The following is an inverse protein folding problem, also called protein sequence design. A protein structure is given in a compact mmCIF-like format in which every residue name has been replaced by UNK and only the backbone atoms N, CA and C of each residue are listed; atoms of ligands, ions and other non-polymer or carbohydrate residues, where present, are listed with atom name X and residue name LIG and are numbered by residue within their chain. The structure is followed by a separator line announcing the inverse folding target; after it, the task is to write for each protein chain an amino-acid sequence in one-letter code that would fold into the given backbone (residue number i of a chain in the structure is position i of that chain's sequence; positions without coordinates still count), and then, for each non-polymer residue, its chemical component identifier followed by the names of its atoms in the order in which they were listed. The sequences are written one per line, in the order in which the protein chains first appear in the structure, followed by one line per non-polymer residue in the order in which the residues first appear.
data_IF_760346358833
#
_entry.id   IF_760346358833
#
_cell.length_a   1.000
_cell.length_b   1.000
_cell.length_c   1.000
_cell.angle_alpha   90.00
_cell.angle_beta   90.00
_cell.angle_gamma   90.00
#
_symmetry.space_group_name_H-M   'P 1'
#
loop_
_entity.id
_entity.type
_entity.pdbx_description
1 polymer ?
#
# COMPACT_ATOMS: atom_id res chain seq x y z
N UNK A 1 20.72 4.31 -8.56
CA UNK A 1 21.82 4.85 -9.53
C UNK A 1 21.05 5.58 -10.14
N UNK A 2 20.57 6.65 -10.55
CA UNK A 2 20.24 7.49 -11.15
C UNK A 2 20.88 7.63 -12.76
N UNK A 3 21.93 7.50 -12.90
CA UNK A 3 22.42 7.23 -14.29
C UNK A 3 22.36 5.99 -14.70
N UNK A 4 22.68 5.07 -13.93
CA UNK A 4 22.46 3.18 -14.50
C UNK A 4 21.03 3.63 -15.28
N UNK A 5 21.55 2.97 -16.45
CA UNK A 5 20.42 2.01 -17.93
C UNK A 5 19.85 0.99 -17.83
N UNK A 6 18.57 0.61 -18.30
CA UNK A 6 18.85 -0.36 -18.96
C UNK A 6 18.04 -0.55 -20.26
N UNK A 7 17.63 -1.61 -20.63
CA UNK A 7 16.54 -2.01 -21.45
C UNK A 7 15.52 -3.50 -20.61
N UNK A 8 14.37 -3.32 -20.40
CA UNK A 8 13.26 -4.50 -20.16
C UNK A 8 13.70 -5.43 -20.90
N UNK A 9 14.15 -6.84 -20.94
CA UNK A 9 13.85 -7.75 -21.41
C UNK A 9 13.26 -8.69 -20.39
N UNK A 10 12.67 -9.92 -20.82
CA UNK A 10 12.36 -10.90 -20.16
C UNK A 10 13.40 -12.34 -19.91
N UNK A 11 14.39 -12.17 -20.90
CA UNK A 11 15.66 -12.83 -20.86
C UNK A 11 16.27 -12.43 -19.66
N UNK A 12 16.03 -11.25 -19.22
CA UNK A 12 17.08 -10.55 -18.13
C UNK A 12 16.22 -10.16 -16.53
N UNK A 13 15.01 -11.00 -16.96
CA UNK A 13 14.03 -10.74 -15.85
C UNK A 13 14.20 -11.54 -14.12
N UNK A 14 13.66 -11.08 -13.11
CA UNK A 14 13.68 -12.29 -12.25
C UNK A 14 12.26 -13.48 -12.14
N UNK A 15 11.40 -12.79 -12.78
CA UNK A 15 10.52 -13.66 -12.97
C UNK A 15 10.13 -14.92 -14.10
N UNK A 16 9.62 -15.84 -13.39
CA UNK A 16 9.85 -17.09 -13.73
C UNK A 16 9.18 -16.94 -15.38
N UNK A 17 7.86 -16.37 -15.81
CA UNK A 17 7.77 -16.22 -16.87
C UNK A 17 8.71 -16.01 -18.08
N UNK A 18 7.75 -16.22 -19.10
CA UNK A 18 8.70 -16.21 -20.39
C UNK A 18 8.19 -14.67 -21.39
N UNK A 19 7.35 -14.05 -20.62
CA UNK A 19 7.13 -12.60 -21.09
C UNK A 19 7.40 -11.50 -20.40
N UNK A 20 7.94 -10.15 -20.73
CA UNK A 20 7.36 -9.05 -20.18
C UNK A 20 6.49 -8.01 -20.73
N UNK A 21 5.44 -7.43 -19.75
CA UNK A 21 4.64 -6.27 -20.51
C UNK A 21 5.38 -5.21 -20.77
N UNK A 22 6.60 -5.34 -20.69
CA UNK A 22 8.03 -3.52 -20.72
C UNK A 22 8.92 -4.11 -21.73
N UNK A 23 8.72 -5.46 -22.23
CA UNK A 23 9.73 -5.63 -22.95
C UNK A 23 10.38 -4.10 -24.24
N UNK A 24 11.45 -4.20 -24.12
CA UNK A 24 11.96 -3.22 -25.01
C UNK A 24 12.11 -1.32 -24.34
N UNK A 25 11.24 -1.49 -22.94
CA UNK A 25 11.59 -0.08 -22.52
C UNK A 25 13.02 0.51 -21.82
N UNK A 26 13.72 1.05 -22.46
CA UNK A 26 14.55 1.65 -22.03
C UNK A 26 14.23 2.75 -20.63
N UNK A 27 14.57 2.13 -19.23
CA UNK A 27 14.64 2.79 -18.48
C UNK A 27 15.94 3.37 -17.67
N UNK A 28 16.15 4.56 -17.15
CA UNK A 28 16.92 5.07 -16.27
C UNK A 28 16.77 5.05 -14.86
N UNK A 29 17.70 4.99 -14.03
CA UNK A 29 17.56 5.27 -12.45
C UNK A 29 17.31 3.31 -12.10
N UNK A 30 18.44 2.73 -11.76
CA UNK A 30 18.09 1.45 -10.81
C UNK A 30 18.43 1.17 -9.62
N UNK A 31 17.77 0.33 -8.65
CA UNK A 31 18.72 -0.30 -7.62
C UNK A 31 19.96 -0.10 -7.59
N UNK A 32 20.70 0.05 -7.03
CA UNK A 32 22.23 -0.58 -6.84
C UNK A 32 22.07 -1.29 -5.24
N UNK A 33 21.39 -0.94 -4.21
CA UNK A 33 21.41 -1.87 -3.22
C UNK A 33 20.35 -1.71 -3.07
N UNK A 34 19.46 -3.05 -2.36
CA UNK A 34 18.01 -3.42 -2.19
C UNK A 34 18.29 -3.95 -0.86
N UNK A 35 18.03 -2.97 0.50
CA UNK A 35 17.80 -4.34 1.72
C UNK A 35 16.83 -4.15 2.05
N UNK A 36 16.79 -5.74 2.72
CA UNK A 36 15.84 -5.82 3.73
C UNK A 36 16.39 -6.35 5.22
N UNK A 37 15.40 -5.46 6.23
CA UNK A 37 15.55 -5.68 7.76
C UNK A 37 16.98 -5.75 7.85
N UNK A 38 17.88 -4.97 7.04
CA UNK A 38 19.56 -5.08 7.54
C UNK A 38 20.15 -5.61 6.40
N UNK A 39 19.71 -7.15 5.78
CA UNK A 39 20.43 -7.81 4.53
C UNK A 39 20.21 -7.42 3.44
N UNK A 40 21.26 -7.25 2.76
CA UNK A 40 21.60 -6.52 1.62
C UNK A 40 21.21 -8.25 0.85
N UNK A 41 20.12 -7.99 -0.16
CA UNK A 41 19.66 -8.81 -0.84
C UNK A 41 19.69 -8.72 -2.30
N UNK A 42 19.54 -7.46 -3.00
CA UNK A 42 20.13 -7.22 -4.00
C UNK A 42 21.66 -6.28 -3.81
N UNK A 43 22.71 -6.64 -5.14
CA UNK A 43 23.87 -5.64 -5.25
C UNK A 43 24.16 -5.23 -6.25
N UNK A 44 23.90 -4.62 -7.34
CA UNK A 44 23.61 -4.28 -8.24
C UNK A 44 22.68 -5.26 -9.59
N UNK A 45 23.68 -6.13 -10.23
CA UNK A 45 22.93 -7.15 -10.55
C UNK A 45 23.43 -8.57 -10.09
N UNK A 46 23.44 -8.11 -9.24
CA UNK A 46 24.21 -9.76 -8.17
C UNK A 46 22.51 -9.89 -7.44
N UNK A 47 21.90 -11.10 -7.53
CA UNK A 47 21.02 -11.38 -6.46
C UNK A 47 21.29 -12.30 -5.28
N UNK A 48 21.00 -12.09 -4.20
CA UNK A 48 21.80 -12.74 -2.95
C UNK A 48 20.47 -13.27 -2.27
N UNK A 49 19.38 -13.46 -2.68
CA UNK A 49 18.08 -13.54 -1.71
C UNK A 49 18.28 -14.69 -1.39
N UNK A 50 17.04 -14.94 -0.06
CA UNK A 50 17.41 -16.23 0.97
C UNK A 50 16.12 -16.31 0.92
N UNK A 51 15.74 -17.55 0.97
CA UNK A 51 14.44 -18.24 0.88
C UNK A 51 14.29 -18.11 2.74
N UNK A 52 12.88 -17.98 2.91
CA UNK A 52 12.39 -17.93 4.23
C UNK A 52 12.93 -16.60 5.11
N UNK A 53 13.79 -15.72 4.52
CA UNK A 53 14.14 -14.54 5.37
C UNK A 53 12.80 -13.53 5.01
N UNK A 54 11.68 -13.42 4.54
CA UNK A 54 10.74 -12.81 4.65
C UNK A 54 9.81 -13.70 6.23
N UNK A 55 9.20 -12.38 6.41
CA UNK A 55 8.50 -12.21 7.92
C UNK A 55 7.17 -12.18 7.38
N UNK A 56 6.13 -13.02 7.93
CA UNK A 56 4.70 -12.06 7.92
C UNK A 56 4.73 -10.70 8.66
N UNK A 57 4.12 -10.34 8.30
CA UNK A 57 3.56 -8.70 9.21
C UNK A 57 2.51 -8.50 9.16
N UNK A 58 2.00 -8.78 10.63
CA UNK A 58 0.36 -8.37 10.83
C UNK A 58 0.20 -7.16 10.89
N UNK A 59 -1.20 -6.55 10.28
CA UNK A 59 -1.52 -5.18 10.36
C UNK A 59 -2.42 -5.03 11.38
N UNK A 60 -2.51 -3.81 12.11
CA UNK A 60 -3.65 -3.74 13.09
C UNK A 60 -4.85 -2.84 12.50
N UNK A 61 -6.49 -3.27 13.13
CA UNK A 61 -7.33 -2.48 12.67
C UNK A 61 -7.34 -1.30 12.54
N UNK A 62 -8.11 -0.58 12.29
CA UNK A 62 -8.51 0.86 12.68
C UNK A 62 -7.73 1.69 12.23
N UNK A 63 -7.15 2.16 11.33
CA UNK A 63 -5.99 2.81 10.55
C UNK A 63 -6.10 4.43 10.81
N UNK A 64 -5.62 5.24 10.90
CA UNK A 64 -5.75 6.80 11.11
C UNK A 64 -6.63 6.90 10.44
N UNK A 65 -7.28 6.76 8.66
CA UNK A 65 -8.26 7.06 8.45
C UNK A 65 -9.76 6.61 8.63
N UNK A 66 -9.46 5.27 9.42
CA UNK A 66 -10.56 4.91 9.94
C UNK A 66 -11.28 5.60 11.31
N UNK A 67 -10.14 6.28 12.34
CA UNK A 67 -10.19 6.44 13.13
C UNK A 67 -11.09 8.48 12.58
N UNK A 68 -10.45 8.66 11.69
CA UNK A 68 -10.98 10.11 11.55
C UNK A 68 -12.28 9.78 10.93
N UNK A 69 -12.34 9.02 9.97
CA UNK A 69 -14.00 8.25 10.24
C UNK A 69 -15.08 8.34 10.61
N UNK A 70 -14.68 7.66 11.99
CA UNK A 70 -15.41 7.33 13.03
C UNK A 70 -15.67 9.08 13.52
N UNK A 71 -14.88 9.93 14.13
CA UNK A 71 -14.77 11.42 14.37
C UNK A 71 -15.33 11.85 13.61
N UNK A 72 -15.44 11.97 12.32
CA UNK A 72 -16.57 12.56 11.01
C UNK A 72 -17.99 12.26 11.60
N UNK A 73 -18.05 10.57 11.57
CA UNK A 73 -19.53 10.06 11.62
C UNK A 73 -20.22 10.99 12.94
N UNK A 74 -19.73 10.32 13.98
CA UNK A 74 -19.79 11.41 15.02
C UNK A 74 -20.25 12.43 15.21
N UNK A 75 -19.65 13.87 14.61
CA UNK A 75 -20.01 15.18 14.35
C UNK A 75 -20.99 15.54 13.27
N UNK A 76 -21.46 14.71 12.39
CA UNK A 76 -21.95 15.00 11.15
C UNK A 76 -23.26 13.75 11.78
N UNK A 77 -23.48 13.35 13.03
CA UNK A 77 -24.36 12.34 13.14
C UNK A 77 -25.80 12.94 13.15
N UNK A 78 -27.16 12.83 12.75
CA UNK A 78 -28.34 13.56 12.91
C UNK A 78 -28.85 13.38 13.92
N UNK A 79 -29.11 14.60 14.17
CA UNK A 79 -30.24 14.58 15.77
C UNK A 79 -31.30 14.74 15.45
N UNK A 80 -32.24 13.68 16.45
CA UNK A 80 -33.65 13.98 16.69
C UNK A 80 -34.22 15.05 17.52
N UNK A 81 -35.23 15.71 17.17
CA UNK A 81 -35.50 17.35 17.28
C UNK A 81 -36.66 16.35 18.54
N UNK A 82 -35.94 16.92 19.75
CA UNK A 82 -36.77 16.54 20.96
C UNK A 82 -38.23 17.51 20.47
N UNK A 83 -39.41 16.76 21.09
CA UNK A 83 -40.92 17.36 20.76
C UNK A 83 -41.63 17.15 22.55
N UNK A 84 -41.89 18.28 22.85
CA UNK A 84 -42.41 18.12 24.50
C UNK A 84 -44.25 17.42 23.66
N UNK A 85 -44.56 15.93 24.53
CA UNK A 85 -45.65 15.95 24.32
C UNK A 85 -46.96 16.35 24.67
N UNK A 86 -46.66 17.74 25.52
CA UNK A 86 -47.84 18.19 26.30
C UNK A 86 -48.01 19.64 25.20
N UNK A 87 -46.89 19.80 24.53
CA UNK A 87 -47.29 21.17 23.03
C UNK A 87 -47.39 20.62 21.71
N UNK A 88 -47.47 18.54 21.82
CA UNK A 88 -48.49 18.56 20.70
C UNK A 88 -49.76 18.27 20.70
N UNK A 89 -50.38 18.70 19.67
CA UNK A 89 -51.97 18.94 19.37
C UNK A 89 -52.13 17.81 19.66
N UNK A 90 -53.17 17.05 20.45
CA UNK A 90 -53.86 15.74 20.72
C UNK A 90 -54.60 15.69 19.59
N UNK A 91 -54.10 14.98 18.61
CA UNK A 91 -55.15 14.23 17.44
C UNK A 91 -54.49 13.41 16.60
N UNK A 92 -55.04 11.82 16.49
CA UNK A 92 -54.90 11.17 15.53
C UNK A 92 -53.61 11.26 14.24
#
# INVERSE_FOLDING_TARGET
DPAREKTITHTAQQSAIDYNVFEGFKVKGLPRFTMTRGYVAIQEDEVKTREGHGKFVPREPFAAPNKALSKWKALTAPRAVIRDPANMPAGV
#
